data_IF_340183571038
#
_entry.id   IF_340183571038
#
_cell.length_a   1.000
_cell.length_b   1.000
_cell.length_c   1.000
_cell.angle_alpha   90.00
_cell.angle_beta   90.00
_cell.angle_gamma   90.00
#
_symmetry.space_group_name_H-M   'P 1'
#
loop_
_entity.id
_entity.type
_entity.pdbx_description
1 polymer ?
#
# COMPACT_ATOMS: atom_id res chain seq x y z
N UNK A 1 -15.14 -5.03 -18.95
CA UNK A 1 -13.94 -5.27 -17.72
C UNK A 1 -13.77 -7.00 -17.35
N UNK A 2 -15.39 -7.52 -16.60
CA UNK A 2 -15.44 -8.99 -16.40
C UNK A 2 -15.66 -10.09 -17.26
N UNK A 3 -16.09 -9.61 -18.42
CA UNK A 3 -16.33 -10.57 -19.20
C UNK A 3 -15.22 -11.70 -19.47
N UNK A 4 -14.00 -11.07 -20.08
CA UNK A 4 -12.79 -12.05 -20.14
C UNK A 4 -12.87 -12.65 -18.82
N UNK A 5 -12.61 -12.27 -17.63
CA UNK A 5 -12.41 -13.08 -16.49
C UNK A 5 -13.36 -14.41 -16.24
N UNK A 6 -14.96 -13.77 -16.53
CA UNK A 6 -15.99 -14.46 -16.60
C UNK A 6 -15.64 -16.18 -17.12
N UNK A 7 -14.69 -15.59 -18.28
CA UNK A 7 -14.67 -16.72 -19.28
C UNK A 7 -13.68 -17.44 -18.87
N UNK A 8 -12.84 -16.90 -18.22
CA UNK A 8 -11.31 -17.64 -17.28
C UNK A 8 -12.10 -18.61 -16.37
N UNK A 9 -12.82 -18.18 -15.50
CA UNK A 9 -13.65 -18.85 -13.99
C UNK A 9 -14.01 -20.16 -14.67
N UNK A 10 -15.10 -20.14 -16.27
CA UNK A 10 -16.17 -21.21 -16.80
C UNK A 10 -15.18 -21.66 -16.91
N UNK A 11 -14.07 -21.85 -17.84
CA UNK A 11 -12.49 -22.29 -18.01
C UNK A 11 -11.88 -23.47 -16.92
N UNK A 12 -11.60 -22.94 -16.03
CA UNK A 12 -11.24 -23.47 -15.12
C UNK A 12 -12.11 -24.09 -14.54
N UNK A 13 -13.57 -23.93 -14.11
CA UNK A 13 -14.44 -24.78 -13.06
C UNK A 13 -14.38 -25.98 -14.29
N UNK A 14 -14.30 -25.94 -15.83
CA UNK A 14 -14.53 -26.69 -16.22
C UNK A 14 -13.34 -27.65 -16.45
N UNK A 15 -11.79 -27.61 -15.83
CA UNK A 15 -11.24 -28.59 -15.89
C UNK A 15 -10.12 -28.09 -17.35
N UNK A 16 -10.59 -26.93 -17.58
CA UNK A 16 -9.81 -26.98 -19.05
C UNK A 16 -8.48 -25.67 -18.75
N UNK A 17 -8.64 -25.12 -17.71
CA UNK A 17 -7.41 -24.51 -17.45
C UNK A 17 -7.20 -24.71 -15.94
N UNK A 18 -5.85 -25.63 -15.67
CA UNK A 18 -5.43 -26.29 -14.26
C UNK A 18 -5.07 -24.88 -13.25
N UNK A 19 -5.78 -25.12 -12.28
CA UNK A 19 -5.31 -23.64 -10.84
C UNK A 19 -4.30 -23.52 -10.53
N UNK A 20 -3.14 -24.09 -11.17
CA UNK A 20 -1.43 -24.05 -11.01
C UNK A 20 -1.69 -22.86 -12.38
N UNK A 21 -2.14 -22.61 -13.09
CA UNK A 21 -1.76 -21.30 -13.65
C UNK A 21 -1.98 -20.16 -13.32
N UNK A 22 -2.32 -20.27 -12.10
CA UNK A 22 -2.82 -18.87 -10.97
C UNK A 22 -2.06 -18.67 -9.56
N UNK A 23 -1.11 -19.95 -9.62
CA UNK A 23 -0.28 -20.13 -8.30
C UNK A 23 0.39 -18.53 -8.06
N UNK A 24 1.12 -18.48 -7.38
CA UNK A 24 2.63 -18.16 -6.36
C UNK A 24 3.51 -18.15 -7.46
N UNK A 25 4.13 -17.50 -8.22
CA UNK A 25 5.67 -17.40 -9.10
C UNK A 25 6.17 -16.28 -8.71
N UNK A 26 7.04 -16.54 -7.93
CA UNK A 26 8.19 -15.49 -7.66
C UNK A 26 9.13 -15.00 -8.69
N UNK A 27 9.09 -13.87 -9.04
CA UNK A 27 9.72 -13.51 -10.19
C UNK A 27 10.56 -12.06 -9.86
N UNK A 28 11.22 -11.26 -10.74
CA UNK A 28 12.38 -9.85 -10.04
C UNK A 28 12.29 -8.67 -10.91
N UNK A 29 12.12 -7.82 -10.26
CA UNK A 29 12.27 -6.93 -11.61
C UNK A 29 13.77 -5.96 -11.31
N UNK A 30 13.30 -4.90 -12.36
CA UNK A 30 15.03 -4.48 -12.73
C UNK A 30 16.02 -4.07 -11.43
N UNK A 31 15.59 -3.64 -10.27
CA UNK A 31 15.94 -3.42 -9.49
C UNK A 31 16.39 -4.39 -8.23
N UNK A 32 15.86 -5.83 -8.63
CA UNK A 32 16.06 -7.05 -8.18
C UNK A 32 15.09 -6.88 -7.09
N UNK A 33 14.03 -6.17 -7.34
CA UNK A 33 12.75 -6.95 -5.74
C UNK A 33 11.79 -7.71 -6.48
N UNK A 34 11.72 -8.51 -4.98
CA UNK A 34 10.92 -9.68 -5.33
C UNK A 34 9.34 -9.86 -5.92
N UNK A 35 8.81 -9.78 -6.82
CA UNK A 35 7.10 -9.85 -7.01
C UNK A 35 6.45 -11.19 -7.14
N UNK A 36 5.33 -11.23 -7.16
CA UNK A 36 4.56 -12.37 -7.96
C UNK A 36 3.94 -11.85 -9.38
N UNK A 37 4.37 -12.55 -10.49
CA UNK A 37 4.13 -12.79 -11.98
C UNK A 37 2.36 -12.98 -11.82
N UNK A 38 2.09 -13.60 -11.17
CA UNK A 38 0.71 -14.58 -11.33
C UNK A 38 -0.48 -13.44 -10.78
N UNK A 39 0.21 -12.02 -9.66
CA UNK A 39 -0.72 -11.66 -8.67
C UNK A 39 -2.18 -10.80 -9.60
N UNK A 40 -1.93 -10.55 -10.61
CA UNK A 40 -3.21 -9.55 -11.23
C UNK A 40 -4.00 -10.61 -11.76
N UNK A 41 -3.39 -12.17 -12.04
CA UNK A 41 -4.26 -12.77 -12.88
C UNK A 41 -5.13 -13.33 -11.93
N UNK A 42 -4.35 -13.56 -11.07
CA UNK A 42 -5.25 -14.17 -9.55
C UNK A 42 -5.82 -13.62 -9.03
N UNK A 43 -6.13 -12.27 -8.53
CA UNK A 43 -7.29 -11.61 -8.68
C UNK A 43 -8.16 -11.41 -9.32
N UNK A 44 -7.72 -11.12 -10.76
CA UNK A 44 -9.02 -11.35 -11.59
C UNK A 44 -9.95 -12.24 -11.94
N UNK A 45 -9.31 -13.66 -11.16
CA UNK A 45 -10.05 -14.80 -10.70
C UNK A 45 -11.03 -14.86 -9.62
N UNK A 46 -10.69 -14.61 -8.81
CA UNK A 46 -11.40 -14.10 -7.85
C UNK A 46 -12.29 -12.82 -7.94
N UNK A 47 -12.32 -11.90 -8.61
CA UNK A 47 -12.77 -10.95 -8.73
C UNK A 47 -14.42 -11.66 -9.68
N UNK A 48 -14.02 -12.66 -10.86
CA UNK A 48 -14.90 -13.67 -11.28
C UNK A 48 -15.74 -14.16 -10.57
N UNK A 49 -14.84 -14.57 -9.31
CA UNK A 49 -15.56 -15.85 -8.64
C UNK A 49 -16.65 -15.09 -7.38
N UNK A 50 -16.27 -13.24 -7.30
CA UNK A 50 -17.20 -12.65 -6.68
C UNK A 50 -18.62 -12.55 -7.10
N UNK A 51 -18.61 -12.29 -8.47
CA UNK A 51 -19.90 -12.00 -9.42
C UNK A 51 -20.30 -13.18 -10.21
N UNK A 52 -19.45 -14.21 -10.43
CA UNK A 52 -20.38 -15.78 -10.58
C UNK A 52 -20.07 -16.83 -9.58
N UNK A 53 -20.93 -16.71 -8.46
CA UNK A 53 -20.60 -17.41 -6.93
C UNK A 53 -20.97 -18.86 -7.42
N UNK A 54 -20.46 -19.78 -7.13
CA UNK A 54 -20.86 -21.22 -6.55
C UNK A 54 -20.19 -21.91 -6.01
N UNK A 55 -21.60 -22.77 -5.27
CA UNK A 55 -21.06 -23.41 -4.33
C UNK A 55 -20.15 -24.69 -4.38
N UNK A 56 -19.68 -24.53 -5.66
CA UNK A 56 -18.79 -25.86 -5.97
C UNK A 56 -17.50 -25.33 -5.75
N UNK A 57 -17.34 -24.11 -5.49
CA UNK A 57 -15.99 -23.05 -5.75
C UNK A 57 -14.97 -23.26 -4.31
N UNK A 58 -15.71 -24.01 -3.54
CA UNK A 58 -15.01 -24.14 -1.91
C UNK A 58 -13.24 -24.87 -1.97
N UNK A 59 -13.63 -25.94 -3.21
CA UNK A 59 -11.92 -26.65 -3.25
C UNK A 59 -10.89 -25.55 -4.03
N UNK A 60 -11.26 -24.71 -4.71
CA UNK A 60 -10.56 -23.80 -6.03
C UNK A 60 -10.05 -22.33 -4.93
N UNK A 61 -11.07 -21.97 -4.17
CA UNK A 61 -10.88 -20.87 -2.93
C UNK A 61 -9.91 -21.11 -1.90
N UNK A 62 -9.77 -22.17 -1.60
CA UNK A 62 -8.84 -23.16 -0.49
C UNK A 62 -7.42 -22.87 -1.28
N UNK A 63 -7.47 -23.32 -2.55
CA UNK A 63 -6.29 -23.04 -3.58
C UNK A 63 -5.90 -22.25 -3.09
N UNK A 64 -6.59 -20.74 -3.88
CA UNK A 64 -6.53 -19.97 -4.10
C UNK A 64 -5.97 -19.03 -2.86
N UNK A 65 -6.43 -19.19 -1.60
CA UNK A 65 -6.38 -18.98 0.03
C UNK A 65 -4.56 -19.37 0.34
N UNK A 66 -4.50 -20.03 0.05
CA UNK A 66 -2.97 -20.31 0.37
C UNK A 66 -2.12 -19.61 -0.57
N UNK A 67 -2.25 -19.64 -1.88
CA UNK A 67 -1.48 -18.87 -2.79
C UNK A 67 -1.40 -17.27 -2.35
N UNK A 68 -2.51 -16.80 -2.54
CA UNK A 68 -2.47 -15.65 -1.96
C UNK A 68 -1.39 -15.66 0.27
N UNK A 69 -1.88 -17.31 0.37
CA UNK A 69 -0.96 -16.57 1.78
C UNK A 69 0.55 -16.60 1.86
N UNK A 70 0.65 -17.21 0.81
CA UNK A 70 2.44 -17.64 0.02
C UNK A 70 3.02 -16.06 -0.20
N UNK A 71 1.95 -15.75 -1.19
CA UNK A 71 2.55 -14.45 -1.86
C UNK A 71 2.57 -13.35 -0.66
N UNK A 72 1.84 -13.38 0.39
CA UNK A 72 1.68 -12.48 1.56
C UNK A 72 3.08 -12.68 2.53
N UNK A 73 4.20 -13.93 2.62
CA UNK A 73 4.81 -14.15 3.52
C UNK A 73 6.23 -13.93 2.40
N UNK A 74 6.21 -13.68 1.09
CA UNK A 74 7.47 -13.55 0.65
C UNK A 74 7.30 -12.40 -0.19
N UNK A 75 6.05 -10.94 0.01
CA UNK A 75 6.03 -9.95 -0.51
C UNK A 75 6.99 -8.74 0.28
N UNK A 76 8.32 -8.04 -0.65
CA UNK A 76 9.32 -7.90 0.35
C UNK A 76 9.21 -6.26 0.89
N UNK A 77 7.83 -5.72 0.47
CA UNK A 77 7.38 -4.45 1.29
C UNK A 77 6.21 -4.25 2.21
N UNK A 78 5.68 -6.22 2.63
CA UNK A 78 4.76 -6.33 3.17
C UNK A 78 3.33 -6.16 2.77
N UNK A 79 2.41 -6.01 3.43
CA UNK A 79 1.33 -5.28 3.39
C UNK A 79 0.02 -6.23 3.12
N UNK A 80 -1.54 -5.88 3.30
CA UNK A 80 -2.54 -6.73 3.14
C UNK A 80 -2.87 -6.17 2.08
N UNK A 81 -3.50 -7.28 0.72
CA UNK A 81 -3.65 -6.70 -0.29
C UNK A 81 -5.14 -6.97 -0.70
N UNK A 82 -6.11 -5.97 -1.17
CA UNK A 82 -6.75 -6.96 -1.46
C UNK A 82 -7.55 -7.90 -2.08
N UNK A 83 -6.91 -8.71 -2.80
CA UNK A 83 -7.15 -10.20 -3.11
C UNK A 83 -6.58 -11.40 -1.85
N UNK A 84 -6.10 -10.66 -0.88
CA UNK A 84 -6.47 -11.57 0.14
C UNK A 84 -7.46 -11.43 1.08
N UNK A 85 -7.94 -10.64 1.16
CA UNK A 85 -9.50 -10.43 1.89
C UNK A 85 -10.43 -11.06 0.92
N UNK A 86 -10.85 -10.50 -0.07
CA UNK A 86 -11.56 -11.28 -1.07
C UNK A 86 -11.63 -12.32 -1.08
N UNK A 87 -10.63 -13.30 -1.19
CA UNK A 87 -10.11 -14.46 -1.37
C UNK A 87 -11.04 -14.89 0.04
N UNK A 88 -10.53 -15.07 1.15
CA UNK A 88 -10.98 -15.23 2.55
C UNK A 88 -12.48 -14.65 2.95
N UNK A 89 -13.19 -13.50 2.17
CA UNK A 89 -14.51 -12.91 2.42
C UNK A 89 -15.15 -14.72 1.75
N UNK A 90 -14.86 -14.85 0.28
CA UNK A 90 -15.50 -15.44 -0.68
C UNK A 90 -15.55 -17.11 -0.04
N UNK A 91 -14.85 -17.85 0.70
CA UNK A 91 -14.09 -18.98 1.30
C UNK A 91 -14.86 -18.76 2.84
N UNK A 92 -15.11 -17.89 3.47
CA UNK A 92 -15.65 -17.57 4.58
C UNK A 92 -17.31 -18.27 4.66
N UNK A 93 -18.00 -17.81 2.99
CA UNK A 93 -19.36 -17.86 3.11
C UNK A 93 -19.64 -19.69 2.90
N UNK A 94 -18.61 -20.34 2.67
CA UNK A 94 -18.74 -21.99 3.13
C UNK A 94 -18.95 -22.16 4.01
N UNK A 95 -18.66 -21.30 5.59
CA UNK A 95 -18.96 -21.97 6.11
C UNK A 95 -18.78 -23.15 7.33
N UNK A 96 -17.26 -23.43 6.73
CA UNK A 96 -16.26 -25.08 6.90
C UNK A 96 -15.68 -24.84 7.91
N UNK A 97 -15.76 -25.29 8.84
CA UNK A 97 -14.97 -25.03 10.28
C UNK A 97 -13.52 -25.83 9.79
N UNK A 98 -13.00 -26.36 8.99
CA UNK A 98 -11.73 -26.39 8.27
C UNK A 98 -11.13 -25.42 8.16
N UNK A 99 -11.91 -24.27 7.24
CA UNK A 99 -11.02 -23.75 6.67
C UNK A 99 -10.30 -22.59 8.08
N UNK A 100 -10.81 -22.73 9.21
CA UNK A 100 -9.83 -21.63 10.44
C UNK A 100 -8.40 -21.67 10.03
N UNK A 101 -8.04 -22.98 9.62
CA UNK A 101 -6.30 -23.16 9.74
C UNK A 101 -6.16 -22.01 8.46
N UNK A 102 -6.77 -21.89 7.17
CA UNK A 102 -6.25 -21.30 6.27
C UNK A 102 -6.58 -19.60 6.86
N UNK A 103 -7.24 -19.38 7.46
CA UNK A 103 -7.77 -17.61 7.69
C UNK A 103 -6.46 -17.83 8.86
N UNK A 104 -6.35 -18.47 9.78
CA UNK A 104 -4.82 -18.26 10.91
C UNK A 104 -3.59 -18.23 10.30
N UNK A 105 -3.51 -19.06 9.28
CA UNK A 105 -1.94 -19.06 8.25
C UNK A 105 -2.12 -17.78 7.60
N UNK A 106 -2.77 -16.81 6.84
CA UNK A 106 -3.48 -15.88 6.60
C UNK A 106 -2.93 -14.69 7.50
N UNK A 107 -3.55 -14.61 8.70
CA UNK A 107 -3.33 -13.66 9.92
C UNK A 107 -1.84 -13.53 9.71
N UNK A 108 -1.35 -14.79 10.01
CA UNK A 108 0.36 -14.75 10.62
C UNK A 108 1.37 -14.58 9.10
N UNK A 109 1.09 -14.11 8.13
CA UNK A 109 1.93 -14.21 6.69
C UNK A 109 2.54 -12.77 6.66
N UNK A 110 2.63 -12.01 7.22
CA UNK A 110 3.59 -10.77 7.56
C UNK A 110 2.76 -9.87 8.53
N UNK A 111 3.78 -8.48 9.24
CA UNK A 111 3.01 -7.69 10.30
C UNK A 111 1.60 -7.29 9.62
N UNK A 112 1.78 -6.92 8.60
CA UNK A 112 -0.08 -6.12 8.21
C UNK A 112 -1.20 -6.73 8.14
N UNK A 113 -0.72 -8.58 7.91
CA UNK A 113 -2.06 -9.53 8.23
C UNK A 113 -1.65 -9.34 9.59
N UNK A 114 -1.07 -9.97 10.50
CA UNK A 114 -1.25 -9.97 11.67
C UNK A 114 -2.00 -8.54 12.45
N UNK A 115 -2.19 -7.42 12.34
CA UNK A 115 -2.83 -6.08 12.89
C UNK A 115 -3.78 -5.99 12.00
N UNK A 116 -4.08 -6.17 10.31
CA UNK A 116 -5.21 -5.81 10.06
C UNK A 116 -5.95 -7.24 9.16
N UNK A 117 -5.81 -7.99 9.00
CA UNK A 117 -6.44 -9.52 9.07
C UNK A 117 -7.66 -9.81 9.88
N UNK A 118 -9.04 -9.70 9.31
CA UNK A 118 -9.83 -9.66 10.23
C UNK A 118 -9.91 -11.05 11.34
N UNK A 119 -10.03 -10.70 12.26
CA UNK A 119 -10.07 -11.80 13.75
C UNK A 119 -11.64 -12.83 13.08
N UNK A 120 -12.80 -12.31 12.70
CA UNK A 120 -13.65 -12.72 12.70
C UNK A 120 -13.57 -13.84 11.75
N UNK A 121 -12.80 -13.62 10.82
CA UNK A 121 -12.67 -15.26 9.52
C UNK A 121 -12.15 -16.74 10.18
N UNK A 122 -11.57 -16.51 11.58
CA UNK A 122 -11.10 -17.60 12.05
C UNK A 122 -12.61 -18.51 13.02
N UNK A 123 -13.14 -17.40 12.88
CA UNK A 123 -14.75 -18.33 13.96
C UNK A 123 -15.72 -18.34 12.35
N UNK A 124 -15.62 -17.71 11.09
CA UNK A 124 -16.30 -17.44 10.07
C UNK A 124 -17.12 -18.62 9.78
N UNK A 125 -17.16 -19.91 10.30
CA UNK A 125 -17.69 -21.14 10.26
C UNK A 125 -19.24 -20.75 11.45
N UNK A 126 -19.14 -20.23 12.62
CA UNK A 126 -19.68 -19.95 13.20
C UNK A 126 -19.15 -20.19 15.03
N UNK A 127 -19.16 -19.69 15.58
CA UNK A 127 -18.28 -19.47 17.09
C UNK A 127 -18.59 -21.26 17.92
N UNK A 128 -19.29 -21.18 17.95
CA UNK A 128 -20.45 -22.85 18.52
C UNK A 128 -19.26 -23.85 17.65
N UNK A 129 -19.68 -23.96 15.97
CA UNK A 129 -19.02 -24.94 15.05
C UNK A 129 -17.82 -25.17 14.86
N UNK A 130 -16.94 -23.73 14.85
CA UNK A 130 -15.80 -23.77 15.21
C UNK A 130 -15.06 -24.06 16.17
N UNK A 131 -15.38 -23.77 17.46
CA UNK A 131 -14.69 -24.37 18.50
C UNK A 131 -14.87 -25.74 18.63
N UNK A 132 -16.17 -26.44 18.23
CA UNK A 132 -16.18 -27.64 18.24
C UNK A 132 -15.21 -29.09 17.41
N UNK A 133 -14.64 -28.21 16.12
CA UNK A 133 -14.20 -28.58 15.50
C UNK A 133 -12.28 -28.61 15.81
N UNK A 134 -12.28 -27.31 16.24
CA UNK A 134 -10.96 -27.58 17.15
C UNK A 134 -10.47 -28.07 18.07
N UNK A 135 -11.56 -27.77 19.21
CA UNK A 135 -10.66 -28.61 20.88
C UNK A 135 -10.44 -30.44 20.03
N UNK A 136 -11.28 -31.41 19.08
CA UNK A 136 -10.64 -32.31 18.63
C UNK A 136 -9.85 -32.20 17.26
N UNK A 137 -9.03 -31.08 16.80
CA UNK A 137 -8.34 -30.95 15.93
C UNK A 137 -6.97 -31.02 16.36
N UNK A 138 -5.90 -31.85 16.08
CA UNK A 138 -4.74 -31.72 15.93
C UNK A 138 -4.10 -30.88 14.78
N UNK A 139 -3.56 -29.87 15.18
CA UNK A 139 -2.81 -28.96 14.42
C UNK A 139 -1.85 -28.16 15.01
N UNK A 140 -1.23 -27.77 14.06
CA UNK A 140 0.22 -26.91 14.43
C UNK A 140 -0.23 -25.20 14.97
N UNK A 141 -1.50 -24.44 14.64
CA UNK A 141 -2.25 -23.25 14.38
C UNK A 141 -3.00 -23.47 15.67
N UNK A 142 -3.21 -24.03 16.87
CA UNK A 142 -4.17 -24.75 17.53
C UNK A 142 -3.78 -23.57 18.91
N UNK A 143 -2.83 -23.34 18.83
CA UNK A 143 -2.71 -22.78 20.15
C UNK A 143 -2.95 -20.76 19.39
N UNK A 144 -2.35 -20.88 18.58
CA UNK A 144 -2.87 -19.82 17.81
C UNK A 144 -3.81 -18.74 17.51
N UNK A 145 -4.75 -19.77 16.95
CA UNK A 145 -6.11 -19.73 16.55
C UNK A 145 -6.57 -19.27 18.50
N UNK A 146 -6.31 -20.05 19.77
CA UNK A 146 -6.98 -19.62 20.75
C UNK A 146 -6.00 -17.93 21.29
N UNK A 147 -4.86 -17.69 21.15
CA UNK A 147 -4.57 -16.91 21.42
C UNK A 147 -5.36 -15.28 20.45
N UNK A 148 -5.68 -15.58 19.84
CA UNK A 148 -6.24 -14.63 18.75
C UNK A 148 -8.24 -14.38 19.51
N UNK A 149 -8.84 -15.48 19.61
CA UNK A 149 -9.87 -16.00 19.77
C UNK A 149 -10.62 -16.02 21.04
N UNK A 150 -9.84 -16.74 22.13
CA UNK A 150 -10.04 -16.78 23.26
C UNK A 150 -9.47 -18.18 23.77
N UNK A 151 -9.44 -18.89 24.83
CA UNK A 151 -9.32 -20.32 25.22
C UNK A 151 -10.05 -21.01 25.02
N UNK A 152 -11.59 -21.02 25.41
CA UNK A 152 -12.81 -21.76 25.11
C UNK A 152 -13.85 -20.94 24.25
N UNK A 153 -14.98 -21.41 24.23
CA UNK A 153 -16.46 -20.98 23.70
C UNK A 153 -17.09 -19.79 24.54
N UNK A 154 -16.82 -19.85 25.76
CA UNK A 154 -17.36 -19.37 26.83
C UNK A 154 -16.72 -17.98 26.86
N UNK A 155 -15.24 -17.99 26.80
CA UNK A 155 -14.52 -16.87 26.66
C UNK A 155 -13.39 -16.25 25.45
N UNK A 156 -14.71 -16.90 24.31
CA UNK A 156 -14.75 -16.01 22.55
C UNK A 156 -14.78 -14.19 22.93
N UNK A 157 -13.34 -13.99 22.37
CA UNK A 157 -13.29 -12.39 22.48
C UNK A 157 -14.49 -12.13 21.21
N UNK A 158 -14.88 -12.97 20.20
CA UNK A 158 -15.56 -12.16 19.25
C UNK A 158 -17.24 -13.39 20.16
N UNK A 159 -18.43 -12.15 20.00
CA UNK A 159 -19.45 -12.42 20.56
C UNK A 159 -20.64 -12.77 19.03
N UNK A 160 -21.48 -12.84 19.13
CA UNK A 160 -22.43 -13.42 17.93
C UNK A 160 -23.11 -12.37 16.84
N UNK A 161 -23.32 -11.39 17.94
CA UNK A 161 -24.06 -10.25 16.95
C UNK A 161 -22.72 -8.97 16.67
N UNK A 162 -21.18 -9.40 16.83
CA UNK A 162 -20.37 -8.37 15.94
C UNK A 162 -19.80 -9.70 14.70
N UNK A 163 -20.02 -10.99 15.00
CA UNK A 163 -19.59 -12.10 14.20
C UNK A 163 -21.01 -11.90 12.76
N UNK A 164 -22.34 -11.15 13.34
CA UNK A 164 -23.43 -11.17 12.29
C UNK A 164 -22.87 -9.63 11.85
N UNK A 165 -22.31 -8.55 12.47
CA UNK A 165 -22.13 -7.50 12.10
C UNK A 165 -21.24 -7.04 11.20
N UNK A 166 -20.18 -7.98 11.15
CA UNK A 166 -18.82 -8.24 10.38
C UNK A 166 -19.54 -8.72 9.27
N UNK A 167 -20.23 -10.03 9.03
CA UNK A 167 -20.78 -10.28 8.25
C UNK A 167 -21.39 -9.42 6.96
N UNK A 168 -22.18 -8.69 7.61
CA UNK A 168 -23.26 -8.06 6.65
C UNK A 168 -22.27 -6.92 6.40
N UNK A 169 -21.35 -6.25 7.05
CA UNK A 169 -20.44 -5.41 6.38
C UNK A 169 -19.37 -5.89 5.35
N UNK A 170 -18.72 -7.31 5.25
CA UNK A 170 -18.14 -7.87 4.54
C UNK A 170 -19.07 -8.13 3.29
N UNK A 171 -20.52 -8.20 3.01
CA UNK A 171 -21.43 -8.33 1.95
C UNK A 171 -21.52 -7.35 1.82
N UNK A 172 -21.21 -6.07 2.30
CA UNK A 172 -21.51 -4.35 1.30
C UNK A 172 -20.35 -4.58 0.97
N UNK A 173 -19.34 -4.81 1.39
CA UNK A 173 -17.74 -4.29 0.79
C UNK A 173 -17.83 -5.36 -0.07
N UNK A 174 -18.39 -6.19 -0.52
CA UNK A 174 -18.00 -7.43 -1.21
C UNK A 174 -19.09 -8.15 -1.85
N UNK A 175 -20.21 -7.17 -2.89
CA UNK A 175 -21.48 -7.59 -3.54
C UNK A 175 -21.25 -8.26 -4.27
N UNK A 176 -22.22 -9.45 -4.44
CA UNK A 176 -22.53 -10.41 -5.30
C UNK A 176 -22.61 -9.58 -7.10
N UNK A 177 -22.73 -8.55 -7.12
CA UNK A 177 -23.54 -8.17 -8.45
C UNK A 177 -22.82 -6.79 -7.85
N UNK A 178 -21.89 -6.68 -9.56
CA UNK A 178 -21.70 -5.63 -9.76
C UNK A 178 -22.44 -4.16 -10.01
N UNK A 179 -22.49 -2.90 -9.28
CA UNK A 179 -22.97 -1.48 -9.84
C UNK A 179 -22.44 -1.28 -11.23
N UNK A 180 -22.72 -1.03 -12.39
CA UNK A 180 -21.71 -0.09 -13.10
C UNK A 180 -22.45 1.24 -13.41
N UNK A 181 -23.41 1.61 -12.31
CA UNK A 181 -23.79 2.64 -12.61
C UNK A 181 -22.99 3.59 -11.51
N UNK A 182 -22.34 3.44 -10.14
CA UNK A 182 -21.47 4.44 -9.90
C UNK A 182 -20.07 4.26 -10.70
N UNK A 183 -20.01 5.50 -10.71
CA UNK A 183 -18.53 5.67 -11.82
C UNK A 183 -17.26 5.29 -10.52
N UNK A 184 -17.47 5.66 -9.19
CA UNK A 184 -16.48 5.53 -8.56
C UNK A 184 -15.71 4.06 -8.12
N UNK A 185 -16.90 3.20 -8.17
CA UNK A 185 -16.64 1.91 -7.92
C UNK A 185 -16.10 1.28 -9.81
N UNK A 186 -16.61 1.75 -10.54
CA UNK A 186 -16.00 1.44 -11.89
C UNK A 186 -14.58 1.38 -11.65
N UNK A 187 -14.24 2.83 -11.62
CA UNK A 187 -12.47 3.85 -10.84
C UNK A 187 -11.68 2.93 -10.37
N UNK A 188 -12.45 2.54 -9.32
CA UNK A 188 -11.49 1.50 -8.40
C UNK A 188 -11.46 0.25 -8.47
N UNK A 189 -12.45 -0.58 -9.06
CA UNK A 189 -12.55 -1.71 -9.97
C UNK A 189 -10.89 -1.84 -11.23
N UNK A 190 -10.72 -0.10 -11.73
CA UNK A 190 -10.17 -0.61 -13.31
C UNK A 190 -8.68 -0.01 -12.86
N UNK A 191 -8.57 0.50 -11.31
CA UNK A 191 -7.45 0.54 -10.81
C UNK A 191 -6.90 -1.12 -10.35
N UNK A 192 -7.84 -1.43 -9.43
CA UNK A 192 -7.76 -2.70 -8.96
C UNK A 192 -6.93 -3.60 -9.70
N UNK A 193 -7.41 -3.49 -11.82
CA UNK A 193 -7.54 -4.76 -12.26
C UNK A 193 -6.11 -4.06 -13.29
N UNK A 194 -5.75 -2.96 -12.84
CA UNK A 194 -4.76 -1.92 -13.64
C UNK A 194 -5.12 -1.86 -15.34
N UNK A 195 -6.61 -1.75 -15.40
CA UNK A 195 -7.37 -1.62 -16.76
C UNK A 195 -6.87 0.17 -17.09
N UNK A 196 -5.90 0.81 -17.65
CA UNK A 196 -5.48 2.29 -17.53
C UNK A 196 -6.01 3.27 -18.34
N UNK A 197 -6.62 2.47 -19.77
CA UNK A 197 -7.39 3.32 -21.13
C UNK A 197 -8.89 3.34 -20.36
N UNK A 198 -9.44 2.30 -19.60
CA UNK A 198 -10.56 2.79 -19.17
C UNK A 198 -10.87 3.85 -17.75
N UNK A 199 -9.67 3.37 -17.36
CA UNK A 199 -9.49 4.43 -16.03
C UNK A 199 -9.25 5.72 -16.40
N UNK A 200 -8.81 6.22 -17.39
CA UNK A 200 -8.42 7.59 -17.50
C UNK A 200 -9.78 7.74 -18.32
N UNK A 201 -10.47 6.89 -19.11
CA UNK A 201 -11.73 6.95 -19.47
C UNK A 201 -12.88 7.96 -18.05
N UNK A 202 -12.18 6.75 -16.90
CA UNK A 202 -13.92 6.65 -16.04
C UNK A 202 -13.29 8.22 -15.04
N UNK A 203 -12.00 8.37 -15.04
CA UNK A 203 -11.46 9.87 -14.75
C UNK A 203 -12.33 10.92 -14.78
N UNK A 204 -12.29 11.43 -16.27
CA UNK A 204 -12.50 12.47 -17.47
C UNK A 204 -13.86 12.48 -16.97
N UNK A 205 -14.84 11.03 -17.21
CA UNK A 205 -16.73 11.29 -16.97
C UNK A 205 -16.19 11.84 -15.72
N UNK A 206 -16.06 11.32 -14.63
CA UNK A 206 -16.11 11.82 -13.06
C UNK A 206 -15.89 13.26 -12.34
N UNK A 207 -14.92 13.54 -13.42
CA UNK A 207 -13.97 14.74 -13.05
C UNK A 207 -15.60 15.60 -14.06
N UNK A 208 -16.04 14.96 -14.82
CA UNK A 208 -16.79 16.09 -15.99
C UNK A 208 -18.60 16.33 -14.73
N UNK A 209 -18.59 15.30 -13.81
CA UNK A 209 -19.91 15.69 -13.42
C UNK A 209 -19.60 16.32 -11.68
N UNK A 210 -18.78 16.53 -11.20
CA UNK A 210 -17.93 17.41 -10.22
C UNK A 210 -18.69 18.59 -10.39
N UNK A 211 -19.36 19.30 -9.18
CA UNK A 211 -20.04 20.71 -9.22
C UNK A 211 -19.03 21.38 -8.39
N UNK A 212 -18.51 20.90 -7.49
CA UNK A 212 -17.44 21.25 -6.40
C UNK A 212 -16.42 20.53 -5.64
N UNK A 213 -15.63 21.77 -5.94
CA UNK A 213 -13.95 20.73 -5.68
C UNK A 213 -13.98 20.86 -4.03
N UNK A 214 -13.94 20.01 -2.95
CA UNK A 214 -13.62 20.10 -1.67
C UNK A 214 -12.35 19.25 -1.33
N UNK A 215 -11.97 19.36 0.02
CA UNK A 215 -11.17 18.67 0.54
C UNK A 215 -11.00 17.48 -0.06
N UNK A 216 -12.11 16.87 0.34
CA UNK A 216 -12.55 14.87 0.20
C UNK A 216 -12.17 14.81 -1.32
N UNK A 217 -13.03 15.57 -2.31
CA UNK A 217 -12.73 15.38 -3.37
C UNK A 217 -11.43 15.75 -4.34
N UNK A 218 -10.81 16.71 -3.70
CA UNK A 218 -9.15 16.64 -4.07
C UNK A 218 -8.72 16.01 -3.45
N UNK A 219 -8.50 14.87 -2.63
CA UNK A 219 -7.90 14.16 -2.01
C UNK A 219 -8.16 12.96 -3.15
N UNK A 220 -9.51 12.68 -3.62
CA UNK A 220 -9.72 11.52 -4.35
C UNK A 220 -9.46 11.54 -5.74
N UNK A 221 -9.32 13.09 -6.29
CA UNK A 221 -8.69 13.77 -7.49
C UNK A 221 -7.37 13.22 -7.49
N UNK A 222 -6.59 13.73 -6.83
CA UNK A 222 -5.09 13.12 -6.39
C UNK A 222 -4.39 11.82 -6.28
N UNK A 223 -5.25 10.69 -6.12
CA UNK A 223 -5.41 9.18 -5.89
C UNK A 223 -6.01 8.64 -7.67
N UNK A 224 -6.60 9.07 -7.70
CA UNK A 224 -7.40 9.04 -9.09
C UNK A 224 -5.85 9.50 -10.80
N UNK A 225 -5.33 10.61 -10.61
CA UNK A 225 -4.60 11.08 -11.25
C UNK A 225 -3.36 10.30 -11.08
N UNK A 226 -3.14 9.73 -9.68
CA UNK A 226 -1.67 8.73 -9.67
C UNK A 226 -2.01 7.99 -10.52
N UNK A 227 -3.01 7.22 -10.21
CA UNK A 227 -3.21 6.20 -10.75
C UNK A 227 -3.36 5.99 -12.55
N UNK A 228 -3.74 6.80 -12.74
CA UNK A 228 -3.97 7.44 -14.49
C UNK A 228 -2.24 7.93 -14.76
N UNK A 229 -1.25 8.08 -14.27
CA UNK A 229 0.22 8.72 -14.37
C UNK A 229 -0.03 10.30 -14.95
N UNK A 230 -0.90 10.72 -14.45
CA UNK A 230 -0.93 11.99 -14.91
C UNK A 230 -0.43 13.11 -13.79
N UNK A 231 1.09 13.33 -13.66
CA UNK A 231 1.47 14.51 -12.45
C UNK A 231 0.98 15.67 -12.50
N UNK A 232 1.18 16.13 -13.85
CA UNK A 232 0.14 17.48 -13.88
C UNK A 232 -1.34 17.89 -13.26
N UNK A 233 -1.92 16.47 -13.24
CA UNK A 233 -3.28 16.73 -12.62
C UNK A 233 -3.08 16.65 -10.69
N UNK A 234 -2.39 15.70 -10.65
CA UNK A 234 -1.74 15.22 -9.43
C UNK A 234 -1.09 16.67 -8.63
N UNK A 235 -0.41 17.41 -9.39
CA UNK A 235 0.04 18.94 -8.94
C UNK A 235 -1.05 19.34 -8.67
N UNK A 236 -1.74 19.97 -9.84
CA UNK A 236 -3.25 20.93 -9.77
C UNK A 236 -3.79 20.44 -8.22
N UNK A 237 -4.03 18.79 -8.40
CA UNK A 237 -5.19 18.77 -7.23
C UNK A 237 -4.29 19.09 -5.91
N UNK A 238 -3.14 18.94 -5.71
CA UNK A 238 -2.29 19.22 -4.12
C UNK A 238 -2.34 20.83 -4.30
N UNK A 239 -2.02 21.54 -5.08
CA UNK A 239 -1.83 23.01 -4.94
C UNK A 239 -3.50 23.87 -4.33
N UNK A 240 -4.31 23.00 -4.76
CA UNK A 240 -5.52 23.80 -4.72
C UNK A 240 -5.98 22.42 -3.13
N UNK A 241 -5.44 21.53 -2.86
CA UNK A 241 -5.45 21.26 -1.04
C UNK A 241 -4.84 21.93 -0.50
N UNK A 242 -3.85 22.54 -0.96
CA UNK A 242 -3.24 23.41 0.18
C UNK A 242 -3.93 24.27 0.90
N UNK A 243 -5.06 24.70 0.18
CA UNK A 243 -5.86 26.36 0.60
C UNK A 243 -6.54 25.78 1.90
N UNK A 244 -6.70 24.10 2.34
CA UNK A 244 -7.33 23.45 3.52
C UNK A 244 -6.88 23.44 4.50
N UNK A 245 -5.49 23.18 4.30
CA UNK A 245 -4.32 23.31 5.71
C UNK A 245 -4.37 24.32 6.57
N UNK A 246 -4.30 24.12 7.60
CA UNK A 246 -4.42 24.95 8.43
C UNK A 246 -3.10 25.16 9.67
N UNK A 247 -2.27 24.49 9.73
CA UNK A 247 -1.45 23.89 10.81
C UNK A 247 -0.31 24.14 10.08
N UNK A 248 0.61 24.45 10.92
CA UNK A 248 2.32 24.12 9.93
C UNK A 248 2.46 23.11 9.55
N UNK A 249 2.25 21.98 10.30
CA UNK A 249 2.01 20.48 10.28
C UNK A 249 1.61 20.58 8.74
N UNK A 250 0.21 20.40 8.56
CA UNK A 250 -0.16 20.02 7.59
C UNK A 250 0.24 20.39 6.27
N UNK A 251 0.50 21.93 6.10
CA UNK A 251 1.01 23.00 5.62
C UNK A 251 2.40 22.48 5.02
N UNK A 252 2.90 22.00 5.93
CA UNK A 252 4.50 21.57 5.36
C UNK A 252 4.53 20.30 4.95
N UNK A 253 3.28 19.86 5.26
CA UNK A 253 3.32 17.92 5.13
C UNK A 253 2.79 18.42 3.37
N UNK A 254 2.35 19.14 3.34
CA UNK A 254 1.51 19.35 1.58
C UNK A 254 2.63 20.22 0.96
N UNK A 255 3.14 20.68 1.44
CA UNK A 255 4.66 21.31 0.57
C UNK A 255 5.62 20.54 0.30
N UNK A 256 6.12 19.63 1.64
CA UNK A 256 6.46 18.40 0.84
C UNK A 256 6.79 17.48 -0.37
N UNK A 257 5.54 17.20 -0.16
CA UNK A 257 4.83 16.19 -1.13
C UNK A 257 4.99 17.10 -2.82
N UNK A 258 4.11 18.17 -2.71
CA UNK A 258 4.15 19.15 -3.68
C UNK A 258 5.48 18.80 -4.17
N UNK A 259 6.70 19.66 -3.48
CA UNK A 259 8.52 19.39 -3.69
C UNK A 259 8.31 17.97 -4.68
N UNK A 260 7.74 16.79 -4.19
CA UNK A 260 8.58 15.42 -4.60
C UNK A 260 7.96 15.52 -6.32
N UNK A 261 6.43 15.98 -6.35
CA UNK A 261 6.02 16.32 -7.72
C UNK A 261 6.40 17.22 -8.21
N UNK A 262 6.89 18.09 -8.34
CA UNK A 262 7.62 19.34 -8.95
C UNK A 262 8.77 18.75 -9.64
N UNK A 263 9.83 17.92 -8.62
CA UNK A 263 10.95 17.38 -8.85
C UNK A 263 10.86 15.97 -10.03
N UNK A 264 9.69 15.28 -10.15
CA UNK A 264 9.21 13.94 -10.84
C UNK A 264 8.65 15.00 -12.52
N UNK A 265 8.37 16.43 -12.18
CA UNK A 265 8.34 16.98 -13.48
C UNK A 265 9.85 17.71 -14.17
N UNK A 266 10.60 17.69 -13.43
CA UNK A 266 12.25 18.80 -13.88
C UNK A 266 12.24 19.76 -13.43
N UNK A 267 11.38 20.32 -12.60
CA UNK A 267 11.40 21.42 -12.40
C UNK A 267 11.57 21.59 -10.76
N UNK A 268 13.07 21.62 -10.67
CA UNK A 268 14.00 21.87 -9.45
C UNK A 268 13.78 23.55 -8.83
N UNK A 269 13.76 24.38 -9.53
CA UNK A 269 13.20 25.68 -8.70
C UNK A 269 11.90 25.62 -8.23
N UNK A 270 11.05 25.66 -8.75
CA UNK A 270 9.58 25.42 -8.26
C UNK A 270 9.56 24.07 -6.89
N UNK A 271 10.32 23.19 -7.30
CA UNK A 271 10.20 22.14 -6.29
C UNK A 271 10.79 22.71 -4.83
N UNK A 272 12.33 23.20 -4.93
CA UNK A 272 12.84 24.42 -3.91
C UNK A 272 11.96 25.77 -3.58
N UNK A 273 11.20 26.22 -4.53
CA UNK A 273 10.56 27.23 -3.97
C UNK A 273 9.00 26.82 -3.08
N UNK A 274 8.44 25.59 -2.67
CA UNK A 274 7.87 24.66 -2.43
C UNK A 274 8.60 24.02 -0.70
N UNK A 275 9.47 23.75 -1.10
CA UNK A 275 11.19 23.39 0.05
C UNK A 275 11.28 24.88 1.03
N UNK A 276 11.57 26.23 0.57
CA UNK A 276 11.70 27.13 1.30
C UNK A 276 10.30 27.81 2.13
N UNK A 277 9.14 27.43 1.21
CA UNK A 277 7.93 28.02 2.14
C UNK A 277 7.92 26.72 3.07
N UNK A 278 8.16 25.63 2.87
CA UNK A 278 8.10 24.75 4.30
C UNK A 278 8.98 24.87 5.28
N UNK A 279 10.20 25.38 5.24
CA UNK A 279 11.03 25.45 6.06
C UNK A 279 10.47 26.32 7.35
N UNK A 280 9.67 27.50 6.79
CA UNK A 280 9.02 28.60 7.36
C UNK A 280 8.54 27.97 8.47
N UNK A 281 7.34 27.14 7.95
CA UNK A 281 6.32 26.38 8.98
C UNK A 281 7.19 25.18 9.78
N UNK A 282 8.24 24.88 9.55
CA UNK A 282 8.85 23.89 10.32
C UNK A 282 9.70 24.40 11.73
N UNK A 283 9.56 25.75 11.10
CA UNK A 283 10.34 26.73 12.26
C UNK A 283 9.15 26.58 13.58
N UNK A 284 8.00 26.19 13.65
CA UNK A 284 6.91 26.45 14.22
C UNK A 284 6.68 24.60 15.04
N UNK A 285 7.13 23.85 14.15
CA UNK A 285 6.65 22.71 14.46
C UNK A 285 8.05 22.24 16.02
N UNK A 286 7.70 22.05 16.97
CA UNK A 286 8.78 21.12 17.83
C UNK A 286 9.53 20.04 17.82
N UNK A 287 10.50 20.09 17.60
CA UNK A 287 11.62 18.61 17.65
C UNK A 287 10.98 18.16 15.90
N UNK A 288 10.89 18.78 15.11
CA UNK A 288 10.76 18.82 14.02
C UNK A 288 11.95 18.01 12.76
N UNK A 289 13.06 17.93 14.01
CA UNK A 289 14.23 17.34 12.96
C UNK A 289 14.03 15.95 13.49
N UNK A 290 13.24 15.46 14.68
CA UNK A 290 13.54 14.08 15.09
C UNK A 290 12.49 13.36 14.59
N UNK A 291 11.01 13.81 13.85
CA UNK A 291 10.31 13.49 13.24
C UNK A 291 10.50 13.20 11.89
N UNK A 292 9.71 11.99 11.11
CA UNK A 292 9.89 11.74 9.78
C UNK A 292 9.27 13.23 8.89
N UNK A 293 9.10 13.62 9.18
CA UNK A 293 8.32 15.36 8.11
C UNK A 293 9.92 15.83 8.03
N UNK A 294 10.39 16.07 8.71
CA UNK A 294 11.54 17.02 8.92
C UNK A 294 12.90 16.37 7.83
N UNK A 295 13.17 15.08 8.03
CA UNK A 295 13.99 14.34 7.11
C UNK A 295 13.43 14.03 6.06
N UNK A 296 12.11 14.04 5.58
CA UNK A 296 11.89 14.24 4.03
C UNK A 296 12.08 15.76 3.81
N UNK A 297 11.56 16.17 4.10
CA UNK A 297 11.85 17.57 3.38
C UNK A 297 13.41 17.95 3.12
N UNK A 298 14.10 18.08 4.34
CA UNK A 298 15.54 17.74 4.21
C UNK A 298 16.35 16.73 2.84
N UNK A 299 15.85 15.42 2.79
CA UNK A 299 15.74 14.82 1.57
C UNK A 299 15.60 15.31 0.02
N UNK A 300 14.50 15.95 0.11
CA UNK A 300 14.01 16.51 -1.00
C UNK A 300 14.82 17.78 -1.31
N UNK A 301 15.26 18.31 -0.51
CA UNK A 301 16.18 19.53 -0.51
C UNK A 301 18.09 18.71 -1.15
N UNK A 302 18.46 17.53 -0.97
CA UNK A 302 19.07 16.66 -1.66
C UNK A 302 18.47 16.56 -3.16
N UNK A 303 17.55 16.23 -3.31
CA UNK A 303 17.09 15.84 -4.54
C UNK A 303 16.94 16.94 -5.78
N UNK A 304 16.64 18.09 -5.11
CA UNK A 304 16.83 19.15 -5.85
C UNK A 304 17.86 19.33 -6.72
N UNK A 305 19.41 19.29 -5.96
CA UNK A 305 20.75 19.37 -6.10
C UNK A 305 20.73 18.65 -7.16
N UNK A 306 20.71 17.07 -6.66
CA UNK A 306 20.94 15.96 -7.78
C UNK A 306 19.99 16.24 -9.03
N UNK A 307 19.19 17.03 -8.98
CA UNK A 307 18.36 17.30 -10.44
C UNK A 307 18.77 18.28 -11.28
N UNK A 308 19.38 19.22 -10.66
CA UNK A 308 19.34 20.30 -10.89
C UNK A 308 21.08 20.34 -11.81
N UNK A 309 22.03 19.23 -11.15
CA UNK A 309 23.42 18.86 -11.02
C UNK A 309 23.87 20.34 -11.73
N UNK A 310 24.18 21.27 -11.33
CA UNK A 310 24.91 22.63 -11.43
C UNK A 310 24.84 23.35 -10.27
N UNK A 311 26.14 23.13 -10.01
CA UNK A 311 26.83 23.78 -8.58
C UNK A 311 26.96 24.96 -8.94
N UNK A 312 26.96 25.72 -9.96
CA UNK A 312 26.82 27.08 -10.07
C UNK A 312 25.22 27.43 -10.09
N UNK A 313 24.73 26.76 -10.11
CA UNK A 313 22.94 26.79 -9.88
C UNK A 313 22.59 27.69 -8.60
N UNK A 314 22.24 29.04 -8.55
CA UNK A 314 21.66 29.31 -7.87
C UNK A 314 20.43 28.71 -6.64
N UNK A 315 19.82 27.88 -6.84
CA UNK A 315 18.83 27.28 -6.08
C UNK A 315 19.63 25.79 -5.79
N UNK A 316 20.57 25.04 -6.05
CA UNK A 316 21.50 23.84 -5.81
C UNK A 316 22.09 24.66 -4.61
N UNK A 317 22.73 25.87 -4.91
CA UNK A 317 23.60 26.16 -4.22
C UNK A 317 22.84 26.59 -2.56
N UNK A 318 21.80 27.34 -2.53
CA UNK A 318 20.94 27.51 -2.02
C UNK A 318 20.41 26.37 -0.42
N UNK A 319 20.03 25.29 -1.61
CA UNK A 319 19.45 23.84 -1.50
C UNK A 319 20.63 23.17 -0.59
N UNK A 320 21.84 22.98 -1.16
CA UNK A 320 22.96 22.42 -0.48
C UNK A 320 22.94 22.91 0.93
N UNK A 321 23.57 24.32 0.61
CA UNK A 321 24.04 24.71 1.85
C UNK A 321 22.67 24.69 3.15
N UNK A 322 21.58 24.99 3.01
CA UNK A 322 20.28 24.77 4.27
C UNK A 322 20.37 22.85 4.24
N UNK A 323 20.10 22.29 3.30
CA UNK A 323 20.37 20.59 3.56
C UNK A 323 21.52 20.11 4.30
N UNK A 324 22.63 20.59 4.00
CA UNK A 324 23.85 20.43 5.00
C UNK A 324 24.00 20.54 6.27
N UNK A 325 23.22 21.65 6.65
CA UNK A 325 23.43 22.51 7.90
C UNK A 325 22.34 21.47 8.90
N UNK A 326 20.90 20.91 7.92
CA UNK A 326 20.16 20.43 8.54
C UNK A 326 20.62 18.95 8.73
N UNK A 327 21.65 18.28 7.91
CA UNK A 327 21.29 17.25 8.20
C UNK A 327 22.91 16.26 9.31
N UNK A 328 23.40 17.14 9.22
CA UNK A 328 24.41 17.66 10.55
C UNK A 328 23.89 17.80 11.80
N UNK A 329 22.64 18.16 12.02
CA UNK A 329 21.91 18.59 13.28
C UNK A 329 21.03 17.01 13.30
N UNK A 330 20.92 16.28 12.25
CA UNK A 330 20.26 15.11 12.40
C UNK A 330 20.85 13.87 13.28
N UNK A 331 19.88 13.29 14.43
CA UNK A 331 20.08 11.93 14.51
C UNK A 331 19.93 11.09 13.88
N UNK A 332 21.19 10.15 13.39
CA UNK A 332 20.37 8.69 13.03
C UNK A 332 20.28 8.74 11.32
N UNK A 333 20.58 9.59 10.30
CA UNK A 333 19.75 9.77 9.22
C UNK A 333 20.16 8.38 8.03
N UNK A 334 18.54 7.79 7.84
CA UNK A 334 18.81 6.85 7.08
C UNK A 334 19.59 6.44 5.81
N UNK A 335 19.49 5.57 5.37
CA UNK A 335 20.80 5.49 4.36
C UNK A 335 20.49 5.79 3.07
N UNK A 336 19.00 5.71 2.20
CA UNK A 336 18.69 6.87 0.95
C UNK A 336 19.19 8.78 1.61
N UNK A 337 19.00 8.97 2.79
CA UNK A 337 19.48 10.23 2.85
C UNK A 337 21.40 10.85 2.77
N UNK A 338 21.46 9.51 3.21
CA UNK A 338 23.57 9.23 3.47
C UNK A 338 23.53 9.44 1.98
N UNK A 339 23.11 8.64 1.32
CA UNK A 339 23.47 8.64 -0.27
C UNK A 339 23.21 9.22 -0.97
N UNK A 340 22.09 10.03 -0.71
CA UNK A 340 21.64 11.64 -1.53
C UNK A 340 22.71 12.88 -1.27
N UNK A 341 23.05 12.82 0.05
CA UNK A 341 23.80 13.29 0.79
C UNK A 341 25.17 13.61 0.40
N UNK A 342 25.80 12.55 0.01
CA UNK A 342 26.75 12.29 -0.83
C UNK A 342 27.51 12.31 -2.14
N UNK A 343 26.04 12.22 -2.58
CA UNK A 343 26.06 12.34 -4.63
C UNK A 343 25.98 14.41 -4.53
N UNK A 344 25.12 14.56 -3.54
CA UNK A 344 24.84 16.13 -4.03
C UNK A 344 26.44 16.73 -3.18
N UNK A 345 27.08 16.25 -2.63
CA UNK A 345 28.20 16.73 -1.84
C UNK A 345 29.36 16.66 -3.22
N UNK A 346 29.18 15.83 -3.87
CA UNK A 346 30.25 15.35 -4.98
C UNK A 346 29.81 16.53 -6.59
N UNK A 347 28.69 16.42 -6.26
CA UNK A 347 28.13 17.93 -7.19
C UNK A 347 28.54 19.37 -7.04
N UNK A 348 28.89 19.40 -6.25
CA UNK A 348 28.87 20.61 -4.91
C UNK A 348 30.29 20.53 -5.13
N UNK A 349 31.15 19.88 -5.36
CA UNK A 349 32.97 19.33 -5.07
C UNK A 349 33.03 19.59 -3.88
N UNK A 350 32.34 19.38 -2.87
CA UNK A 350 32.73 18.96 -1.67
C UNK A 350 33.30 17.68 -1.07
N UNK A 351 34.59 17.71 -1.34
CA UNK A 351 34.81 16.12 -1.42
C UNK A 351 35.11 15.52 0.30
N UNK A 352 35.31 16.91 1.08
CA UNK A 352 35.10 16.34 2.78
C UNK A 352 33.43 15.65 3.79
N UNK A 353 33.04 16.91 3.02
CA UNK A 353 31.65 16.48 3.20
C UNK A 353 31.03 14.77 2.33
N UNK A 354 31.49 14.81 1.14
CA UNK A 354 30.96 13.33 0.04
C UNK A 354 31.84 12.38 1.34
N UNK A 355 33.08 12.23 1.73
CA UNK A 355 33.88 11.31 2.39
C UNK A 355 32.73 10.99 3.94
N UNK A 356 32.86 11.62 4.18
CA UNK A 356 31.77 11.87 5.54
C UNK A 356 30.52 11.23 5.40
N UNK A 357 29.88 11.54 4.29
CA UNK A 357 28.34 10.53 4.09
C UNK A 357 28.78 9.23 3.58
N UNK A 358 29.67 9.10 3.03
CA UNK A 358 29.93 7.98 2.89
C UNK A 358 30.64 6.90 3.58
N UNK A 359 30.99 7.47 4.93
CA UNK A 359 31.67 6.88 6.13
C UNK A 359 30.74 6.57 6.38
N UNK A 360 29.65 7.44 6.61
CA UNK A 360 28.16 7.04 7.64
C UNK A 360 27.37 6.62 6.95
N UNK A 361 27.00 6.19 5.93
CA UNK A 361 26.23 5.17 5.19
C UNK A 361 26.98 3.31 5.66
N UNK A 362 28.13 3.55 5.35
CA UNK A 362 28.82 2.04 5.44
C UNK A 362 28.81 1.62 6.73
N UNK A 363 28.43 2.85 8.11
CA UNK A 363 28.64 3.00 9.26
C UNK A 363 27.15 1.98 10.00
N UNK A 364 25.82 2.56 8.71
CA UNK A 364 24.69 2.56 9.17
C UNK A 364 24.16 1.41 7.98
N UNK A 365 24.63 1.32 6.89
CA UNK A 365 24.32 -0.62 6.40
C UNK A 365 25.09 -1.34 6.96
N UNK A 366 26.08 -1.50 7.94
CA UNK A 366 26.19 -2.76 8.85
C UNK A 366 25.53 -2.63 9.86
N UNK A 367 25.35 -1.56 10.78
CA UNK A 367 24.17 -1.82 11.90
C UNK A 367 22.67 -2.07 11.62
N UNK A 368 22.33 -1.98 9.96
CA UNK A 368 21.33 -2.43 9.96
C UNK A 368 21.37 -3.99 9.48
N UNK A 369 22.09 -4.44 9.07
CA UNK A 369 22.76 -5.55 8.36
C UNK A 369 23.41 -6.75 9.14
N UNK A 370 24.51 -6.18 10.05
CA UNK A 370 25.16 -7.22 11.03
C UNK A 370 24.28 -7.18 12.43
N UNK A 371 23.20 -6.26 12.68
CA UNK A 371 22.34 -7.17 13.72
C UNK A 371 21.20 -8.28 13.75
N UNK A 372 21.43 -8.57 12.62
CA UNK A 372 20.85 -10.04 12.64
C UNK A 372 22.33 -11.17 12.85
#
# INVERSE_FOLDING_TARGET
MLKNHLQTLAAVRAGRIDCQAFAYQEAFDEEGHSYDANRLKRFRLLLALQYDRSEQDEPLLQKLMRQETIMHRHAPFQGLYPSLCLCAYLLSRFRSPMNVWLFTQAKLSNFDTHCGFDVQYLVSAGIEETYRYVVDAEHEWKSTFYDYVGEDRENCRINSSDLTRWREAKEKQYPSQLDMENIEDVIELAIDLEEKELLQEKVREWKSQQKDWDETTLNQLVVYERHCDNVAGVIAAQEELLRYKTTDWDIASQLRSLSEWYLKLGEADVAWAKIDTARHHLQHIPDWKRVGLGRMIVENAFDVVLLQNDANHPTCRVAYEWALEQIQALEGPHLNLLQKAAEAADIMGDERMEEQFLTAYVEEEKRIYDED
#
